data_IF_412318109667
#
_entry.id   IF_412318109667
#
_cell.length_a   1.000
_cell.length_b   1.000
_cell.length_c   1.000
_cell.angle_alpha   90.00
_cell.angle_beta   90.00
_cell.angle_gamma   90.00
#
_symmetry.space_group_name_H-M   'P 1'
#
loop_
_entity.id
_entity.type
_entity.pdbx_description
1 polymer ?
#
# COMPACT_ATOMS: atom_id res chain seq x y z
N UNK A 1 -27.84 22.99 -5.63
CA UNK A 1 -26.72 22.63 -5.07
C UNK A 1 -26.21 21.81 -5.75
N UNK A 2 -24.72 21.61 -6.00
CA UNK A 2 -24.45 20.47 -7.12
C UNK A 2 -23.04 20.07 -5.56
N UNK A 3 -22.48 18.59 -5.89
CA UNK A 3 -21.49 17.79 -5.04
C UNK A 3 -21.00 17.28 -5.78
N UNK A 4 -19.38 17.85 -5.81
CA UNK A 4 -18.26 16.42 -6.40
C UNK A 4 -17.63 16.17 -5.64
N UNK A 5 -17.40 14.72 -5.96
CA UNK A 5 -16.41 14.19 -5.31
C UNK A 5 -15.05 14.60 -5.63
N UNK A 6 -13.64 14.85 -4.45
CA UNK A 6 -12.78 14.98 -4.98
C UNK A 6 -11.83 13.98 -5.68
N UNK A 7 -11.63 12.57 -5.06
CA UNK A 7 -10.51 11.94 -5.70
C UNK A 7 -10.49 11.24 -7.15
N UNK A 8 -10.06 11.71 -8.02
CA UNK A 8 -10.73 10.44 -9.72
C UNK A 8 -11.59 11.61 -10.38
N UNK A 9 -12.35 12.71 -9.77
CA UNK A 9 -13.04 13.18 -9.88
C UNK A 9 -12.42 14.99 -10.53
N UNK A 10 -11.85 15.54 -8.84
CA UNK A 10 -11.25 16.90 -9.23
C UNK A 10 -9.81 16.75 -9.20
N UNK A 11 -9.28 15.55 -8.61
CA UNK A 11 -7.69 15.57 -8.64
C UNK A 11 -7.85 14.30 -9.32
N UNK A 12 -6.12 14.33 -9.60
CA UNK A 12 -5.49 12.95 -10.37
C UNK A 12 -5.05 12.20 -9.21
N UNK A 13 -6.13 11.56 -8.22
CA UNK A 13 -5.71 11.02 -7.38
C UNK A 13 -4.56 9.72 -7.56
N UNK A 14 -4.84 9.18 -8.95
CA UNK A 14 -4.05 7.55 -8.79
C UNK A 14 -2.48 8.06 -9.17
N UNK A 15 -2.24 9.50 -10.40
CA UNK A 15 -0.97 9.62 -10.36
C UNK A 15 -0.46 10.24 -8.92
N UNK A 16 -1.35 10.90 -7.82
CA UNK A 16 -1.08 11.31 -6.83
C UNK A 16 -0.21 10.26 -5.72
N UNK A 17 -0.95 8.80 -5.61
CA UNK A 17 -0.86 7.70 -5.17
C UNK A 17 0.03 7.16 -5.50
N UNK A 18 0.47 6.84 -7.14
CA UNK A 18 1.70 6.55 -7.94
C UNK A 18 2.87 7.18 -7.30
N UNK A 19 3.37 8.08 -7.19
CA UNK A 19 4.24 9.35 -6.98
C UNK A 19 4.38 9.28 -5.84
N UNK A 20 3.71 9.86 -4.47
CA UNK A 20 3.75 9.05 -3.00
C UNK A 20 4.17 8.00 -2.73
N UNK A 21 3.63 6.95 -3.49
CA UNK A 21 4.37 5.07 -3.54
C UNK A 21 6.16 5.26 -4.12
N UNK A 22 6.21 5.75 -5.19
CA UNK A 22 7.62 6.28 -6.08
C UNK A 22 8.73 6.74 -5.28
N UNK A 23 8.07 7.87 -4.07
CA UNK A 23 8.69 8.64 -3.26
C UNK A 23 8.91 7.89 -2.40
N UNK A 24 8.45 6.94 -1.50
CA UNK A 24 8.58 6.61 -0.19
C UNK A 24 9.23 4.86 -0.56
N UNK A 25 9.04 4.24 -1.80
CA UNK A 25 9.91 3.25 -2.15
C UNK A 25 11.30 3.57 -2.56
N UNK A 26 11.64 5.13 -2.93
CA UNK A 26 13.13 5.38 -3.32
C UNK A 26 13.85 5.98 -1.96
N UNK A 27 13.08 6.47 -1.58
CA UNK A 27 13.55 6.84 0.06
C UNK A 27 13.89 5.82 1.03
N UNK A 28 13.07 4.83 0.99
CA UNK A 28 13.25 3.51 2.18
C UNK A 28 13.24 2.50 1.66
N UNK A 29 13.48 2.14 0.37
CA UNK A 29 13.12 0.58 -0.04
C UNK A 29 14.79 -0.08 0.40
N UNK A 30 15.93 0.55 0.13
CA UNK A 30 17.11 0.21 0.67
C UNK A 30 17.26 -0.14 2.24
N UNK A 31 16.49 0.61 2.93
CA UNK A 31 16.84 0.17 4.30
C UNK A 31 15.68 -0.63 4.88
N UNK A 32 14.59 -1.01 4.24
CA UNK A 32 13.74 -1.82 4.36
C UNK A 32 14.06 -3.26 3.48
N UNK A 33 14.96 -3.18 3.19
CA UNK A 33 15.04 -4.52 1.77
C UNK A 33 14.06 -5.11 1.10
N UNK A 34 13.86 -3.78 0.30
CA UNK A 34 12.48 -4.22 -0.72
C UNK A 34 13.54 -4.62 -1.54
N UNK A 35 13.37 -5.84 -1.86
CA UNK A 35 13.60 -6.47 -3.44
C UNK A 35 13.01 -6.38 -4.81
N UNK A 36 11.68 -6.17 -4.49
CA UNK A 36 10.35 -5.75 -5.11
C UNK A 36 10.89 -4.59 -6.50
N UNK A 37 10.62 -4.63 -7.71
CA UNK A 37 10.41 -3.14 -8.20
C UNK A 37 9.42 -2.27 -7.68
N UNK A 38 9.45 -1.36 -8.52
CA UNK A 38 8.45 -0.05 -7.97
C UNK A 38 6.91 -0.33 -8.60
N UNK A 39 6.92 -0.87 -10.03
CA UNK A 39 5.82 -1.24 -10.42
C UNK A 39 5.04 -2.68 -9.62
N UNK A 40 5.72 -3.97 -9.14
CA UNK A 40 5.17 -4.39 -8.42
C UNK A 40 4.80 -4.10 -6.97
N UNK A 41 5.72 -3.18 -6.18
CA UNK A 41 5.49 -3.08 -5.54
C UNK A 41 4.27 -1.78 -4.78
N UNK A 42 4.09 -1.06 -6.00
CA UNK A 42 2.67 -0.22 -6.63
C UNK A 42 1.43 -0.84 -6.24
N UNK A 43 1.45 -2.35 -7.22
CA UNK A 43 0.67 -3.54 -7.68
C UNK A 43 0.18 -3.90 -5.87
N UNK A 44 1.29 -3.98 -5.12
CA UNK A 44 1.09 -4.86 -3.72
C UNK A 44 0.14 -3.86 -2.85
N UNK A 45 1.07 -2.56 -3.03
CA UNK A 45 -0.14 -1.15 -2.54
C UNK A 45 -1.67 -1.03 -2.99
N UNK A 46 -1.87 -0.83 -4.02
CA UNK A 46 -2.82 -0.75 -4.29
C UNK A 46 -3.85 -2.00 -3.87
N UNK A 47 -3.28 -3.04 -4.51
CA UNK A 47 -4.11 -4.82 -3.86
C UNK A 47 -4.73 -4.50 -2.14
N UNK A 48 -3.67 -3.94 -1.66
CA UNK A 48 -3.88 -3.90 0.26
C UNK A 48 -5.01 -2.92 0.22
N UNK A 49 -4.72 -2.02 -0.17
CA UNK A 49 -5.55 -0.60 0.08
C UNK A 49 -7.29 -0.91 -0.60
N UNK A 50 -7.15 -1.44 -1.44
CA UNK A 50 -8.47 -2.31 -1.79
C UNK A 50 -9.09 -2.64 -1.14
N UNK A 51 -8.68 -4.10 -0.60
CA UNK A 51 -9.08 -4.69 0.77
C UNK A 51 -9.22 -4.55 2.11
N UNK A 52 -8.48 -3.47 2.55
CA UNK A 52 -8.99 -2.62 3.95
C UNK A 52 -10.28 -1.82 3.36
N UNK A 53 -9.87 -0.69 2.49
CA UNK A 53 -11.03 0.18 1.89
C UNK A 53 -12.41 -0.65 1.60
N UNK A 54 -12.63 -1.75 1.15
CA UNK A 54 -13.80 -2.94 1.43
C UNK A 54 -14.23 -3.09 2.61
N UNK A 55 -13.10 -3.26 3.15
CA UNK A 55 -13.87 -3.62 5.06
C UNK A 55 -14.00 -2.25 5.70
N UNK A 56 -13.90 -1.28 5.52
CA UNK A 56 -14.09 -0.28 5.76
C UNK A 56 -15.96 0.21 5.52
N UNK A 57 -15.98 0.05 3.87
CA UNK A 57 -17.49 0.40 3.42
C UNK A 57 -17.98 -0.78 3.99
N UNK A 58 -17.60 -1.56 4.45
CA UNK A 58 -18.29 -3.21 5.21
C UNK A 58 -19.07 -2.52 6.69
N UNK A 59 -18.17 -1.43 7.18
CA UNK A 59 -18.26 -1.03 8.78
C UNK A 59 -17.53 -2.21 9.88
N UNK A 60 -16.60 -3.01 8.85
CA UNK A 60 -15.63 -3.80 10.07
C UNK A 60 -14.48 -3.19 10.49
N UNK A 61 -14.01 -2.09 9.82
CA UNK A 61 -12.90 -1.05 10.56
C UNK A 61 -13.73 0.54 10.29
N UNK A 62 -13.06 1.29 11.48
CA UNK A 62 -13.14 2.75 10.87
C UNK A 62 -12.41 3.08 10.14
N UNK A 63 -12.46 4.36 9.60
CA UNK A 63 -11.36 5.11 8.63
C UNK A 63 -9.93 5.06 9.53
N UNK A 64 -9.59 5.14 10.75
CA UNK A 64 -8.21 5.00 11.02
C UNK A 64 -7.91 3.30 11.17
N UNK A 65 -8.56 2.95 11.38
CA UNK A 65 -8.38 1.35 11.65
C UNK A 65 -8.16 0.83 10.20
N UNK A 66 -8.22 1.59 9.25
CA UNK A 66 -8.10 0.78 7.71
C UNK A 66 -6.52 1.19 7.29
N UNK A 67 -6.21 2.38 7.67
CA UNK A 67 -5.01 2.72 7.17
C UNK A 67 -4.09 2.54 8.01
N UNK A 68 -4.02 1.49 9.71
CA UNK A 68 -3.36 0.68 9.94
C UNK A 68 -2.93 -0.42 9.57
N UNK A 69 -4.88 -1.07 9.38
CA UNK A 69 -4.34 -2.26 9.00
C UNK A 69 -3.28 -2.43 7.39
N UNK A 70 -3.47 -1.39 6.79
CA UNK A 70 -3.09 -1.28 5.10
C UNK A 70 -1.93 -1.83 5.78
N UNK A 71 -0.84 -0.76 6.74
CA UNK A 71 0.89 -0.45 6.92
C UNK A 71 0.89 -1.98 7.74
N UNK A 72 0.40 -2.54 8.52
CA UNK A 72 0.05 -4.16 8.91
C UNK A 72 0.52 -5.04 8.19
N UNK A 73 -0.66 -5.03 7.46
CA UNK A 73 -0.75 -6.28 6.06
C UNK A 73 0.21 -5.96 5.62
N UNK A 74 1.12 -4.98 4.70
CA UNK A 74 2.23 -5.18 4.35
C UNK A 74 3.32 -5.55 5.06
N UNK A 75 3.65 -4.76 6.17
CA UNK A 75 4.98 -5.06 7.08
C UNK A 75 4.67 -6.43 7.24
N UNK A 76 3.73 -7.06 7.32
CA UNK A 76 3.50 -8.81 7.64
C UNK A 76 4.49 -9.83 6.01
N UNK A 77 3.73 -8.96 5.24
CA UNK A 77 4.25 -9.65 3.66
C UNK A 77 5.54 -9.32 3.50
N UNK A 78 6.10 -8.35 4.17
CA UNK A 78 7.32 -7.84 3.78
C UNK A 78 8.64 -8.82 4.64
N UNK A 79 7.88 -9.07 6.14
CA UNK A 79 8.59 -10.10 7.09
C UNK A 79 8.66 -11.39 6.80
N UNK A 80 7.49 -12.33 5.83
CA UNK A 80 7.54 -13.27 5.13
C UNK A 80 8.25 -13.47 4.01
N UNK A 81 8.75 -12.68 3.28
CA UNK A 81 9.51 -12.47 2.42
C UNK A 81 11.21 -12.55 2.82
N UNK A 82 11.06 -11.83 3.70
CA UNK A 82 12.75 -11.87 4.05
C UNK A 82 13.29 -13.10 4.99
N UNK A 83 11.97 -13.80 5.85
CA UNK A 83 12.06 -14.98 5.99
C UNK A 83 12.75 -15.97 5.17
N UNK A 84 12.19 -16.51 3.86
CA UNK A 84 12.16 -17.11 3.07
C UNK A 84 13.60 -16.83 2.01
N UNK A 85 13.73 -15.76 1.64
CA UNK A 85 15.41 -15.21 1.42
C UNK A 85 16.32 -15.97 2.57
N UNK A 86 16.10 -16.10 4.08
CA UNK A 86 17.29 -16.77 4.58
C UNK A 86 17.55 -18.27 4.05
N UNK A 87 16.22 -18.76 3.92
CA UNK A 87 16.12 -20.41 4.19
C UNK A 87 16.40 -20.95 2.71
N UNK A 88 16.16 -20.18 1.78
CA UNK A 88 16.88 -20.34 0.10
C UNK A 88 18.48 -20.57 -0.37
N UNK A 89 19.08 -19.61 0.77
CA UNK A 89 20.73 -19.79 0.47
C UNK A 89 21.51 -20.46 1.04
N UNK A 90 20.66 -22.00 1.88
CA UNK A 90 21.10 -22.41 2.96
C UNK A 90 21.20 -24.24 2.59
#
# INVERSE_FOLDING_TARGET
>A
MIFFDLDGTLLDFKGAEFRGVQAFHLEHGSNLGLTVDLMEFYQEWCQIGKKHYIRFLQGELTFRQQQIERIKNWLKGLRMRQRRSIFSDM
#
